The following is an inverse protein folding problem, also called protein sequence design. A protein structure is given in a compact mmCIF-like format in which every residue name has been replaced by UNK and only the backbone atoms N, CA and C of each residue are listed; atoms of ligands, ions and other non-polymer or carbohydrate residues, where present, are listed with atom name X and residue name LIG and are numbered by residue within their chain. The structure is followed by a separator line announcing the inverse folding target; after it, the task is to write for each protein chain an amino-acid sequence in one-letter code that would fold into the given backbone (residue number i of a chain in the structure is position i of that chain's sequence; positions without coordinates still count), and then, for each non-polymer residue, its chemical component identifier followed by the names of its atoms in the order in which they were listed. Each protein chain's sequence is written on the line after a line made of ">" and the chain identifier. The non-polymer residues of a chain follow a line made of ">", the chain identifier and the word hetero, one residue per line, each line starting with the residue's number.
data_IF_736988183951
#
_entry.id   IF_736988183951
#
_cell.length_a   1.000
_cell.length_b   1.000
_cell.length_c   1.000
_cell.angle_alpha   90.00
_cell.angle_beta   90.00
_cell.angle_gamma   90.00
#
_symmetry.space_group_name_H-M   'P 1'
#
loop_
_entity.id
_entity.type
_entity.pdbx_description
1 polymer ?
#
# COMPACT_ATOMS: atom_id res chain seq x y z
N UNK A 1 -20.27 9.33 -19.69
CA UNK A 1 -18.98 8.29 -19.73
C UNK A 1 -19.55 7.42 -19.53
N UNK A 2 -19.40 6.49 -20.96
CA UNK A 2 -20.05 4.85 -20.86
C UNK A 2 -19.40 4.24 -20.02
N UNK A 3 -19.84 3.70 -19.04
CA UNK A 3 -19.37 2.34 -18.48
C UNK A 3 -19.16 1.32 -19.49
N UNK A 4 -18.17 1.28 -20.10
CA UNK A 4 -17.37 0.11 -20.87
C UNK A 4 -17.13 -1.01 -19.25
N UNK A 5 -18.32 -1.80 -19.20
CA UNK A 5 -18.42 -3.65 -19.04
C UNK A 5 -17.04 -3.59 -18.95
N UNK A 6 -16.53 -4.10 -18.10
CA UNK A 6 -14.72 -4.14 -18.24
C UNK A 6 -14.92 -5.71 -17.21
N UNK A 7 -15.04 -6.57 -17.82
CA UNK A 7 -15.54 -7.52 -17.21
C UNK A 7 -13.94 -8.08 -16.47
N UNK A 8 -13.08 -7.44 -16.46
CA UNK A 8 -12.10 -7.79 -15.67
C UNK A 8 -11.65 -6.91 -14.34
N UNK A 9 -12.65 -6.25 -13.95
CA UNK A 9 -12.65 -5.52 -12.86
C UNK A 9 -13.95 -5.92 -12.00
N UNK A 10 -13.20 -6.33 -11.00
CA UNK A 10 -14.22 -7.04 -9.47
C UNK A 10 -13.95 -5.65 -8.74
N UNK A 11 -15.24 -5.43 -8.11
CA UNK A 11 -15.74 -4.36 -6.98
C UNK A 11 -16.37 -5.47 -5.98
N UNK A 12 -15.32 -4.98 -4.70
CA UNK A 12 -15.97 -4.92 -3.02
C UNK A 12 -17.61 -3.93 -2.92
N UNK A 13 -18.14 -4.02 -1.87
CA UNK A 13 -19.04 -3.04 -1.15
C UNK A 13 -18.55 -1.82 -1.52
N UNK A 14 -19.25 -0.80 -1.69
CA UNK A 14 -19.37 0.59 -1.26
C UNK A 14 -17.66 1.24 -2.15
N UNK A 15 -17.02 0.48 -3.19
CA UNK A 15 -15.87 1.00 -3.88
C UNK A 15 -16.22 2.12 -4.96
N UNK A 16 -15.63 2.72 -4.44
CA UNK A 16 -15.62 4.45 -5.57
C UNK A 16 -14.64 4.78 -6.61
N UNK A 17 -14.49 4.88 -7.43
CA UNK A 17 -13.45 4.80 -8.44
C UNK A 17 -13.82 6.76 -9.38
N UNK A 18 -12.78 7.22 -9.20
CA UNK A 18 -13.26 9.01 -9.77
C UNK A 18 -12.76 9.00 -11.01
N UNK A 19 -13.23 10.63 -11.51
CA UNK A 19 -12.95 10.85 -12.96
C UNK A 19 -11.68 10.51 -13.41
N UNK A 20 -11.97 9.91 -14.93
CA UNK A 20 -10.47 10.00 -15.91
C UNK A 20 -9.56 8.54 -15.32
N UNK A 21 -10.35 7.96 -14.00
CA UNK A 21 -9.12 6.18 -14.18
C UNK A 21 -9.06 5.55 -15.47
N UNK A 22 -8.43 4.80 -15.75
CA UNK A 22 -8.00 3.79 -16.86
C UNK A 22 -7.41 2.36 -16.58
N UNK A 23 -8.07 1.50 -16.54
CA UNK A 23 -7.70 -0.04 -16.62
C UNK A 23 -7.53 -0.59 -18.18
N UNK A 24 -5.80 -0.72 -18.31
CA UNK A 24 -6.11 -1.57 -19.54
C UNK A 24 -4.68 -2.44 -18.88
N UNK A 25 -4.70 -3.34 -20.33
CA UNK A 25 -3.56 -4.57 -20.41
C UNK A 25 -2.27 -3.89 -20.79
N UNK A 26 -1.71 -4.60 -20.45
CA UNK A 26 0.10 -4.44 -21.64
C UNK A 26 0.24 -5.55 -22.63
N UNK A 27 0.51 -5.38 -23.83
CA UNK A 27 1.07 -6.19 -25.10
C UNK A 27 0.08 -7.23 -25.28
N UNK A 28 -1.12 -6.58 -25.58
CA UNK A 28 -2.29 -7.52 -25.91
C UNK A 28 -3.09 -8.48 -24.39
N UNK A 29 -2.40 -8.11 -23.57
CA UNK A 29 -2.48 -9.02 -22.33
C UNK A 29 -3.26 -8.27 -21.40
N UNK A 30 -4.85 -8.38 -20.79
CA UNK A 30 -5.41 -7.57 -19.39
C UNK A 30 -5.20 -8.56 -18.56
N UNK A 31 -4.77 -7.94 -16.88
CA UNK A 31 -4.78 -8.50 -16.04
C UNK A 31 -6.30 -8.43 -14.91
N UNK A 32 -7.02 -9.08 -14.13
CA UNK A 32 -7.80 -8.80 -13.09
C UNK A 32 -7.63 -7.56 -12.26
N UNK A 33 -8.06 -6.56 -11.85
CA UNK A 33 -8.21 -5.66 -11.21
C UNK A 33 -9.08 -5.21 -10.25
N UNK A 34 -8.58 -6.30 -8.60
CA UNK A 34 -9.59 -6.81 -7.66
C UNK A 34 -9.51 -5.59 -7.15
N UNK A 35 -10.84 -4.73 -6.26
CA UNK A 35 -10.32 -3.66 -5.10
C UNK A 35 -11.33 -4.36 -4.41
N UNK A 36 -10.98 -4.26 -2.94
CA UNK A 36 -11.67 -4.66 -1.59
C UNK A 36 -12.91 -3.75 -1.01
N UNK A 37 -13.33 -4.16 -0.12
CA UNK A 37 -14.57 -3.10 -0.06
C UNK A 37 -14.07 -1.49 0.43
N UNK A 38 -14.64 -1.00 0.72
CA UNK A 38 -14.52 0.33 0.73
C UNK A 38 -13.30 0.93 0.43
N UNK A 39 -13.35 0.55 -0.64
CA UNK A 39 -11.55 1.26 -1.26
C UNK A 39 -12.11 2.58 -2.13
N UNK A 40 -10.90 3.38 -2.06
CA UNK A 40 -11.72 4.89 -2.83
C UNK A 40 -10.48 5.01 -3.50
N UNK A 41 -10.85 5.10 -5.41
CA UNK A 41 -9.79 5.29 -6.21
C UNK A 41 -10.00 7.01 -6.45
N UNK A 42 -9.31 7.64 -6.30
CA UNK A 42 -9.45 9.68 -6.62
C UNK A 42 -9.09 9.41 -7.77
N UNK A 43 -9.12 10.55 -8.57
CA UNK A 43 -9.08 10.94 -10.11
C UNK A 43 -8.04 10.44 -10.88
N UNK A 44 -7.57 10.23 -12.18
CA UNK A 44 -6.83 10.24 -13.08
C UNK A 44 -6.10 9.04 -12.80
N UNK A 45 -6.23 7.81 -11.88
CA UNK A 45 -5.47 6.78 -11.54
C UNK A 45 -5.22 5.93 -12.91
N UNK A 46 -4.00 4.95 -13.12
CA UNK A 46 -3.69 4.39 -14.37
C UNK A 46 -3.68 3.25 -13.76
N UNK A 47 -3.73 2.10 -14.64
CA UNK A 47 -3.51 0.42 -14.02
C UNK A 47 -3.15 0.05 -15.39
N UNK A 48 -2.09 -0.43 -15.81
CA UNK A 48 -1.44 -0.89 -16.58
C UNK A 48 -0.92 -2.28 -16.51
N UNK A 49 -2.09 -3.25 -16.58
CA UNK A 49 -1.23 -4.39 -15.77
C UNK A 49 -1.72 -5.66 -16.73
N UNK A 50 -0.54 -6.87 -16.95
CA UNK A 50 -1.37 -7.47 -17.67
C UNK A 50 -1.30 -8.93 -16.76
N UNK A 51 -1.74 -8.71 -15.51
CA UNK A 51 -1.82 -9.95 -14.59
C UNK A 51 -2.21 -9.14 -12.92
N UNK A 52 -2.58 -10.05 -12.36
CA UNK A 52 -3.58 -9.50 -11.25
C UNK A 52 -2.86 -8.24 -10.44
N UNK A 53 -4.04 -7.49 -10.41
CA UNK A 53 -3.68 -6.62 -9.36
C UNK A 53 -4.63 -6.97 -8.51
N UNK A 54 -4.50 -6.85 -7.00
CA UNK A 54 -5.69 -6.70 -5.99
C UNK A 54 -5.18 -5.78 -5.07
N UNK A 55 -6.01 -4.90 -4.22
CA UNK A 55 -6.08 -4.24 -2.98
C UNK A 55 -7.34 -4.79 -2.05
N UNK A 56 -6.90 -5.12 -0.84
CA UNK A 56 -7.82 -5.06 -0.17
C UNK A 56 -8.16 -4.33 0.40
N UNK A 57 -9.63 -4.46 1.66
CA UNK A 57 -10.87 -3.72 1.85
C UNK A 57 -9.57 -2.28 2.65
N UNK A 58 -10.71 -0.92 2.67
CA UNK A 58 -10.36 0.18 2.93
C UNK A 58 -8.72 0.84 2.51
N UNK A 59 -8.68 0.51 1.28
CA UNK A 59 -8.05 1.19 0.25
C UNK A 59 -7.95 2.36 -0.50
N UNK A 60 -6.77 3.20 -0.02
CA UNK A 60 -7.24 4.71 -0.91
C UNK A 60 -6.23 5.04 -1.38
N UNK A 61 -6.57 5.07 -2.62
CA UNK A 61 -5.53 5.61 -3.85
C UNK A 61 -5.68 6.96 -4.65
N UNK A 62 -4.48 7.77 -4.02
CA UNK A 62 -4.79 9.32 -4.60
C UNK A 62 -4.92 9.76 -5.70
N UNK A 63 -5.26 11.02 -6.37
CA UNK A 63 -4.71 11.07 -7.50
C UNK A 63 -3.18 10.78 -8.63
N UNK A 64 -3.79 10.66 -9.55
CA UNK A 64 -2.48 10.67 -10.38
C UNK A 64 -1.55 9.66 -10.33
N UNK A 65 -2.08 7.98 -9.71
CA UNK A 65 -1.02 7.09 -9.29
C UNK A 65 -1.49 6.78 -10.35
N UNK A 66 0.08 5.54 -10.69
CA UNK A 66 0.02 4.87 -11.87
C UNK A 66 0.44 3.25 -11.04
N UNK A 67 0.00 2.78 -11.56
CA UNK A 67 0.04 0.85 -11.60
C UNK A 67 0.70 0.39 -12.70
N UNK A 68 1.74 -0.30 -12.49
CA UNK A 68 2.33 -0.29 -14.25
C UNK A 68 2.90 -1.96 -13.81
N UNK A 69 2.79 -3.15 -14.51
CA UNK A 69 3.44 -4.13 -14.65
C UNK A 69 2.81 -5.15 -15.13
N UNK A 70 3.74 -6.31 -15.08
CA UNK A 70 3.80 -7.97 -15.87
C UNK A 70 3.09 -8.97 -15.02
N UNK A 71 3.74 -8.83 -14.09
CA UNK A 71 3.70 -9.72 -13.16
C UNK A 71 2.25 -9.41 -11.57
N UNK A 72 2.01 -10.05 -10.74
CA UNK A 72 1.25 -9.85 -9.78
C UNK A 72 1.45 -9.33 -8.56
N UNK A 73 0.89 -8.14 -8.67
CA UNK A 73 0.70 -7.22 -8.02
C UNK A 73 -0.91 -7.47 -6.34
N UNK A 74 0.06 -7.25 -5.63
CA UNK A 74 -0.90 -7.81 -3.94
C UNK A 74 -0.63 -6.89 -3.13
N UNK A 75 -1.91 -5.83 -2.58
CA UNK A 75 -1.69 -5.11 -1.49
C UNK A 75 -2.69 -5.24 -0.40
N UNK A 76 -2.29 -5.17 0.68
CA UNK A 76 -3.12 -6.03 2.06
C UNK A 76 -4.37 -4.75 1.95
N UNK A 77 -5.05 -4.99 3.39
CA UNK A 77 -6.02 -4.08 3.72
C UNK A 77 -5.56 -3.11 4.44
N UNK A 78 -6.19 -1.50 4.38
CA UNK A 78 -6.25 -0.42 4.69
C UNK A 78 -4.70 0.37 4.14
N UNK A 79 -4.28 0.40 3.20
CA UNK A 79 -3.53 0.77 2.08
C UNK A 79 -4.00 2.43 1.91
N UNK A 80 -3.06 3.09 1.95
CA UNK A 80 -2.91 4.40 2.01
C UNK A 80 -1.69 4.79 0.84
N UNK A 81 -2.10 5.12 -0.53
CA UNK A 81 -1.41 5.22 -1.68
C UNK A 81 -1.42 6.79 -2.52
N UNK A 82 -0.45 7.69 -1.70
CA UNK A 82 -0.48 9.10 -1.89
C UNK A 82 -0.27 9.68 -3.45
N UNK A 83 -0.81 10.45 -3.35
CA UNK A 83 -0.53 11.23 -4.90
C UNK A 83 0.97 11.11 -6.07
N UNK A 84 0.60 10.88 -7.24
CA UNK A 84 1.53 11.41 -8.37
C UNK A 84 2.87 9.65 -7.59
N UNK A 85 2.25 8.85 -7.35
CA UNK A 85 3.18 7.51 -7.18
C UNK A 85 2.87 6.77 -7.84
N UNK A 86 3.81 5.76 -8.17
CA UNK A 86 4.44 5.26 -9.16
C UNK A 86 4.92 4.01 -8.79
N UNK A 87 3.90 3.01 -8.81
CA UNK A 87 3.97 1.31 -8.40
C UNK A 87 4.15 0.15 -9.67
N UNK A 88 5.41 -0.48 -9.78
CA UNK A 88 5.54 -0.72 -11.09
C UNK A 88 5.66 -1.98 -10.50
N UNK A 89 5.25 -3.42 -10.91
CA UNK A 89 5.14 -4.61 -11.20
C UNK A 89 5.59 -5.40 -12.29
N UNK A 90 6.91 -5.04 -12.82
CA UNK A 90 7.39 -5.73 -13.91
C UNK A 90 7.81 -7.14 -13.40
N UNK A 91 8.18 -7.07 -11.76
CA UNK A 91 8.23 -8.48 -11.41
C UNK A 91 7.45 -8.38 -10.02
N UNK A 92 7.08 -9.51 -9.59
CA UNK A 92 5.91 -9.49 -8.28
C UNK A 92 6.07 -8.68 -7.19
N UNK A 93 5.33 -8.00 -6.52
CA UNK A 93 5.42 -6.84 -6.07
C UNK A 93 3.75 -7.79 -5.19
N UNK A 94 4.22 -7.67 -3.55
CA UNK A 94 3.54 -8.04 -2.77
C UNK A 94 3.30 -6.88 -1.52
N UNK A 95 2.43 -6.94 -1.08
CA UNK A 95 2.42 -5.18 0.32
C UNK A 95 1.29 -5.88 1.60
N UNK A 96 2.03 -6.25 2.65
CA UNK A 96 1.29 -6.19 3.69
C UNK A 96 -0.06 -5.55 3.97
N UNK A 97 -0.18 -5.52 5.09
CA UNK A 97 -1.83 -4.48 5.43
C UNK A 97 -0.68 -3.15 5.82
N UNK A 98 -2.06 -2.02 6.60
CA UNK A 98 -1.61 -0.90 6.71
C UNK A 98 -0.78 0.29 5.88
N UNK A 99 -0.55 -0.01 5.06
CA UNK A 99 0.36 0.42 4.28
C UNK A 99 0.00 1.65 3.70
N UNK A 100 1.44 2.75 4.15
CA UNK A 100 0.64 4.42 4.33
C UNK A 100 2.14 4.64 3.30
N UNK A 101 1.98 4.79 1.94
CA UNK A 101 3.04 5.66 1.69
C UNK A 101 2.70 6.95 1.61
N UNK A 102 3.58 8.41 1.31
CA UNK A 102 3.48 9.34 0.98
C UNK A 102 3.35 10.06 -0.24
N UNK A 103 3.37 11.03 -0.91
CA UNK A 103 3.10 11.70 -2.69
C UNK A 103 4.16 11.32 -3.18
N UNK A 104 4.69 11.80 -4.34
CA UNK A 104 5.88 11.39 -5.03
C UNK A 104 6.39 9.69 -4.98
N UNK A 105 5.77 9.05 -4.47
CA UNK A 105 6.89 7.83 -4.39
C UNK A 105 6.25 6.94 -5.24
N UNK A 106 8.08 6.09 -5.09
CA UNK A 106 8.51 4.81 -6.28
C UNK A 106 8.39 3.48 -5.87
N UNK A 107 8.13 2.63 -6.23
CA UNK A 107 8.14 1.38 -6.14
C UNK A 107 9.02 0.93 -7.25
N UNK A 108 9.82 0.31 -7.64
CA UNK A 108 10.71 -0.62 -9.02
C UNK A 108 11.04 -1.89 -8.42
N UNK A 109 9.96 -2.74 -9.18
CA UNK A 109 10.31 -3.89 -9.21
C UNK A 109 11.28 -4.07 -10.40
N UNK A 110 11.71 -3.37 -11.14
CA UNK A 110 13.12 -3.79 -12.62
C UNK A 110 14.08 -2.44 -12.67
N UNK A 111 15.35 -2.67 -13.14
CA UNK A 111 16.06 -1.36 -13.45
C UNK A 111 16.67 -1.64 -14.39
N UNK A 112 17.10 -1.06 -15.73
CA UNK A 112 17.78 -1.13 -16.74
C UNK A 112 19.48 -0.81 -16.47
N UNK A 113 19.60 -0.05 -15.27
CA UNK A 113 21.20 0.65 -15.43
C UNK A 113 22.06 -0.36 -15.08
N UNK A 114 22.10 -1.50 -14.24
CA UNK A 114 22.97 -2.35 -13.90
C UNK A 114 23.76 -3.32 -15.53
N UNK A 115 22.97 -2.96 -16.66
CA UNK A 115 23.23 -3.68 -17.91
C UNK A 115 24.73 -3.33 -18.38
N UNK A 116 24.36 -1.45 -18.65
CA UNK A 116 25.27 -0.85 -18.85
C UNK A 116 26.43 -0.72 -18.65
N UNK A 117 26.68 -1.19 -17.61
CA UNK A 117 27.99 -0.95 -16.21
C UNK A 117 28.50 -2.37 -16.55
N UNK A 118 28.15 -3.09 -17.34
CA UNK A 118 28.31 -4.65 -16.97
C UNK A 118 28.83 -4.82 -19.10
N UNK A 119 28.74 -3.60 -19.63
CA UNK A 119 28.76 -4.15 -21.20
C UNK A 119 28.27 -4.49 -21.48
N UNK A 120 26.86 -5.24 -21.47
CA UNK A 120 25.86 -5.81 -22.04
C UNK A 120 25.31 -4.41 -22.97
N UNK A 121 24.31 -4.71 -23.97
CA UNK A 121 23.69 -3.79 -25.06
C UNK A 121 22.68 -3.59 -24.58
N UNK A 122 22.86 -2.46 -24.60
CA UNK A 122 21.38 -1.56 -24.46
C UNK A 122 20.63 -1.46 -25.82
N UNK A 123 19.51 -2.36 -26.06
CA UNK A 123 18.78 -2.89 -27.08
C UNK A 123 17.71 -2.60 -26.66
N UNK A 124 17.20 -1.30 -27.37
CA UNK A 124 15.75 -0.70 -27.36
C UNK A 124 15.79 -1.26 -28.69
N UNK A 125 14.56 -2.08 -28.38
CA UNK A 125 14.23 -2.61 -30.00
C UNK A 125 14.81 -4.08 -29.92
N UNK A 126 15.56 -5.10 -29.32
CA UNK A 126 15.84 -6.52 -29.29
C UNK A 126 14.87 -7.32 -28.90
N UNK A 127 13.96 -7.70 -29.92
CA UNK A 127 13.24 -9.16 -29.33
C UNK A 127 14.06 -10.04 -27.82
N UNK A 128 13.24 -10.41 -27.26
CA UNK A 128 13.53 -11.04 -25.73
C UNK A 128 14.49 -10.37 -24.69
N UNK A 129 14.66 -8.81 -25.13
CA UNK A 129 15.37 -8.62 -23.81
C UNK A 129 14.97 -8.52 -22.48
N UNK A 130 15.36 -9.01 -21.46
CA UNK A 130 14.50 -9.04 -20.18
C UNK A 130 15.92 -7.67 -19.46
N UNK A 131 14.82 -6.89 -18.80
CA UNK A 131 15.26 -5.89 -17.74
C UNK A 131 15.24 -6.73 -16.41
N UNK A 132 16.65 -6.39 -15.92
CA UNK A 132 16.74 -6.69 -14.22
C UNK A 132 15.65 -6.64 -13.53
N UNK A 133 14.94 -7.77 -13.09
CA UNK A 133 14.44 -7.55 -12.35
C UNK A 133 14.59 -8.19 -10.89
N UNK A 134 13.33 -7.57 -9.64
CA UNK A 134 13.39 -8.01 -8.81
C UNK A 134 12.32 -7.73 -7.91
N UNK A 135 11.51 -8.82 -7.47
CA UNK A 135 10.22 -9.37 -6.61
C UNK A 135 10.44 -8.64 -5.42
N UNK A 136 9.73 -7.38 -5.02
CA UNK A 136 9.62 -6.52 -3.51
C UNK A 136 8.71 -7.03 -2.91
N UNK A 137 8.95 -7.20 -1.46
CA UNK A 137 8.15 -7.78 -0.45
C UNK A 137 8.18 -6.87 0.58
N UNK A 138 6.62 -6.25 1.07
CA UNK A 138 6.77 -5.38 2.07
C UNK A 138 6.01 -5.78 3.07
N UNK A 139 6.66 -5.80 4.48
CA UNK A 139 5.30 -6.41 5.90
C UNK A 139 4.26 -5.92 5.88
N UNK A 140 3.77 -5.91 7.19
CA UNK A 140 2.69 -5.14 7.58
C UNK A 140 3.05 -3.93 8.38
N UNK A 141 2.18 -2.46 8.17
CA UNK A 141 2.37 -1.25 9.25
C UNK A 141 3.83 -0.76 8.59
N UNK A 142 3.93 -0.63 6.83
CA UNK A 142 4.95 0.21 6.69
C UNK A 142 4.52 1.81 6.29
N UNK A 143 5.28 2.51 7.02
CA UNK A 143 4.92 3.65 6.86
C UNK A 143 6.20 4.58 5.63
N UNK A 144 5.77 4.93 4.38
CA UNK A 144 6.74 5.97 3.40
C UNK A 144 6.42 7.44 3.94
N UNK A 145 6.82 8.13 4.58
CA UNK A 145 6.82 9.05 4.68
C UNK A 145 6.32 10.16 3.72
N UNK A 146 7.08 10.01 2.81
CA UNK A 146 6.33 10.63 1.09
C UNK A 146 8.04 10.64 0.37
N UNK A 147 8.23 10.50 -1.11
CA UNK A 147 8.83 10.87 -1.53
C UNK A 147 10.17 9.87 -1.87
N UNK A 148 9.65 8.84 -0.83
CA UNK A 148 10.23 7.21 -1.14
C UNK A 148 11.03 7.02 -2.30
N UNK A 149 12.09 5.87 -2.81
CA UNK A 149 12.21 4.91 -3.72
C UNK A 149 12.62 3.55 -3.00
N UNK A 150 11.98 2.57 -3.80
CA UNK A 150 12.32 1.31 -3.37
C UNK A 150 12.85 0.49 -4.56
N UNK A 151 13.89 0.29 -4.78
CA UNK A 151 14.84 -0.47 -5.53
C UNK A 151 14.27 -2.17 -5.31
N UNK A 152 14.73 -2.62 -6.88
CA UNK A 152 14.38 -3.75 -7.15
C UNK A 152 14.51 -4.81 -6.40
N UNK A 153 14.10 -5.98 -5.87
CA UNK A 153 14.59 -7.26 -4.89
C UNK A 153 14.74 -6.92 -4.20
N UNK A 154 13.96 -5.16 -2.98
CA UNK A 154 14.42 -5.42 -1.86
C UNK A 154 13.11 -6.34 -1.06
N UNK A 155 13.61 -6.43 0.11
CA UNK A 155 12.41 -7.19 1.16
C UNK A 155 12.66 -6.31 2.75
N UNK A 156 11.35 -5.62 2.48
CA UNK A 156 11.14 -4.68 3.38
C UNK A 156 10.54 -5.20 4.80
N UNK A 157 10.45 -5.24 6.12
CA UNK A 157 10.11 -6.05 7.07
C UNK A 157 8.31 -5.65 8.27
N UNK A 158 8.28 -5.98 9.03
CA UNK A 158 6.88 -5.23 9.53
C UNK A 158 7.40 -3.89 10.11
N UNK A 159 6.10 -3.17 10.56
CA UNK A 159 6.49 -2.04 11.19
C UNK A 159 7.91 -0.91 10.55
N UNK A 160 8.31 -0.57 9.69
CA UNK A 160 9.34 -0.18 9.62
C UNK A 160 8.82 1.15 8.73
N UNK A 161 9.96 2.48 9.50
CA UNK A 161 9.50 3.56 8.95
C UNK A 161 10.35 4.15 7.71
N UNK A 162 10.15 4.68 6.82
CA UNK A 162 11.18 5.24 6.11
C UNK A 162 10.77 6.73 5.70
N UNK A 163 11.76 7.51 6.07
CA UNK A 163 11.36 9.29 6.20
C UNK A 163 11.99 9.32 5.10
N UNK A 164 10.88 10.64 4.58
CA UNK A 164 10.67 11.45 3.71
C UNK A 164 12.80 11.46 2.55
N UNK A 165 12.33 11.56 1.18
CA UNK A 165 13.35 11.13 0.49
C UNK A 165 14.29 9.81 0.75
N UNK A 166 13.75 9.16 1.23
CA UNK A 166 14.78 7.50 1.44
C UNK A 166 14.62 6.97 0.38
N UNK A 167 15.96 6.25 -0.20
CA UNK A 167 16.14 5.43 -1.35
C UNK A 167 16.72 4.16 -0.77
N UNK A 168 15.60 3.46 -0.14
CA UNK A 168 15.81 2.05 0.08
C UNK A 168 16.37 0.80 -1.15
N UNK A 169 17.62 0.51 -0.91
CA UNK A 169 18.12 -0.02 -2.16
C UNK A 169 18.78 -1.46 -1.49
N UNK A 170 18.61 -1.62 0.18
CA UNK A 170 18.90 -3.01 0.90
C UNK A 170 17.64 -3.47 1.25
N UNK A 171 17.57 -4.80 1.88
CA UNK A 171 16.61 -5.60 2.78
C UNK A 171 16.37 -4.79 4.37
N UNK A 172 15.27 -4.05 4.55
CA UNK A 172 15.04 -3.30 5.71
C UNK A 172 14.55 -4.41 6.98
N UNK A 173 14.90 -5.11 8.24
CA UNK A 173 14.66 -5.58 9.40
C UNK A 173 12.95 -4.95 9.75
N UNK A 174 12.48 -5.66 10.33
CA UNK A 174 11.07 -5.20 11.41
C UNK A 174 11.67 -4.22 12.02
N UNK A 175 10.68 -3.45 12.54
CA UNK A 175 10.91 -2.28 13.80
C UNK A 175 12.23 -1.51 13.41
N UNK A 176 12.18 -1.25 12.03
CA UNK A 176 13.23 -0.58 11.80
C UNK A 176 12.91 1.14 11.00
N UNK A 177 13.58 1.93 11.43
CA UNK A 177 13.39 3.47 10.70
C UNK A 177 14.45 3.54 10.35
N UNK A 178 14.43 4.12 8.91
CA UNK A 178 15.34 4.54 7.59
C UNK A 178 15.41 5.66 7.41
N UNK A 179 16.03 6.26 6.72
CA UNK A 179 16.77 7.41 6.35
C UNK A 179 17.86 7.54 5.34
N UNK A 180 17.65 8.06 4.32
CA UNK A 180 18.60 9.12 3.28
C UNK A 180 18.84 8.33 1.92
N UNK A 181 19.70 9.12 1.16
CA UNK A 181 20.25 8.25 0.20
C UNK A 181 21.47 7.45 -0.14
N UNK A 182 22.03 6.21 0.21
CA UNK A 182 21.16 5.55 0.22
C UNK A 182 20.97 5.44 1.98
N UNK A 183 19.05 4.89 1.75
CA UNK A 183 18.47 4.67 3.25
C UNK A 183 19.30 4.15 3.90
N UNK A 184 19.41 4.20 5.10
CA UNK A 184 19.94 3.93 6.48
C UNK A 184 19.42 3.46 7.20
N UNK A 185 19.49 2.59 8.63
CA UNK A 185 18.91 2.33 9.47
C UNK A 185 19.53 3.62 10.77
N UNK A 186 18.23 4.62 11.34
CA UNK A 186 18.62 5.25 12.08
C UNK A 186 17.66 5.41 13.41
N UNK A 187 18.08 5.78 14.55
CA UNK A 187 17.71 6.16 15.93
C UNK A 187 17.58 7.64 15.92
N UNK A 188 16.41 7.29 16.47
CA UNK A 188 15.60 9.08 16.93
C UNK A 188 15.65 9.31 18.08
N UNK A 189 16.41 10.10 18.89
CA UNK A 189 16.37 10.34 19.79
C UNK A 189 15.62 11.01 20.34
N UNK A 190 14.61 10.49 21.92
CA UNK A 190 13.79 11.20 22.71
C UNK A 190 12.38 10.65 22.81
N UNK A 191 11.56 10.65 23.06
CA UNK A 191 10.09 9.42 22.86
C UNK A 191 9.22 9.25 21.62
N UNK A 192 9.85 9.72 20.38
CA UNK A 192 9.68 9.39 19.35
C UNK A 192 9.85 7.60 19.02
N UNK A 193 8.35 6.78 19.78
CA UNK A 193 8.36 5.62 18.94
C UNK A 193 7.68 5.95 17.73
N UNK A 194 7.97 4.76 17.27
CA UNK A 194 7.67 4.76 15.69
C UNK A 194 6.01 3.92 16.15
N UNK A 195 6.25 3.01 16.59
CA UNK A 195 4.87 2.18 17.28
C UNK A 195 5.06 2.27 18.64
N UNK A 196 4.33 2.56 18.90
CA UNK A 196 3.96 2.32 20.59
C UNK A 196 3.03 1.04 21.19
N UNK A 197 3.59 0.47 21.79
CA UNK A 197 3.03 -0.88 22.29
C UNK A 197 1.42 -0.03 23.15
N UNK A 198 0.49 -0.15 22.95
CA UNK A 198 -0.46 0.53 23.81
C UNK A 198 -0.94 -0.52 24.79
N UNK A 199 -1.30 -0.11 26.05
CA UNK A 199 -1.56 -1.11 27.07
C UNK A 199 -3.26 -1.44 26.62
N UNK A 200 -3.64 -2.58 27.08
CA UNK A 200 -5.28 -2.57 26.69
C UNK A 200 -6.09 -1.87 27.48
N UNK A 201 -5.67 -0.78 28.01
CA UNK A 201 -6.57 0.85 28.61
C UNK A 201 -6.47 1.00 27.31
N UNK A 202 -5.13 1.84 26.72
CA UNK A 202 -5.53 2.79 25.99
C UNK A 202 -5.98 2.08 24.39
N UNK A 203 -6.27 0.53 24.19
CA UNK A 203 -6.39 0.39 23.29
C UNK A 203 -7.93 0.82 23.09
N UNK A 204 -8.44 0.08 24.27
CA UNK A 204 -9.56 -0.02 24.96
C UNK A 204 -10.85 1.67 24.52
N UNK A 205 -9.47 2.72 25.22
CA UNK A 205 -10.06 4.26 25.16
C UNK A 205 -9.82 4.49 23.48
N UNK A 206 -8.96 3.93 22.50
CA UNK A 206 -9.13 4.26 21.61
C UNK A 206 -10.48 3.82 20.75
N UNK A 207 -10.38 2.37 20.61
CA UNK A 207 -11.44 1.49 20.12
C UNK A 207 -13.00 2.75 20.57
N UNK A 208 -13.07 2.89 21.63
CA UNK A 208 -14.40 3.78 22.41
C UNK A 208 -14.20 5.03 21.73
N UNK A 209 -13.45 5.41 21.30
CA UNK A 209 -13.36 6.99 20.73
C UNK A 209 -13.93 6.58 18.79
N UNK A 210 -13.39 6.11 18.18
CA UNK A 210 -14.08 5.83 17.17
C UNK A 210 -14.44 5.61 17.24
N UNK A 211 -15.56 4.05 18.13
CA UNK A 211 -16.99 3.92 18.26
C UNK A 211 -17.83 4.72 18.53
N UNK A 212 -17.33 5.93 19.19
CA UNK A 212 -18.54 6.96 19.50
C UNK A 212 -18.28 7.72 18.06
N UNK A 213 -16.95 8.17 17.54
CA UNK A 213 -17.05 8.85 15.97
C UNK A 213 -17.99 8.49 14.96
N UNK A 214 -17.65 6.69 14.70
CA UNK A 214 -18.88 6.27 14.08
C UNK A 214 -20.24 5.98 13.87
N UNK A 215 -20.31 5.94 14.96
CA UNK A 215 -21.85 6.34 16.12
C UNK A 215 -22.60 7.23 15.81
N UNK A 216 -22.00 8.60 15.72
CA UNK A 216 -22.26 9.81 15.84
C UNK A 216 -22.65 10.11 13.97
N UNK A 217 -21.98 9.85 13.58
CA UNK A 217 -21.76 9.74 12.09
C UNK A 217 -23.21 8.75 11.47
N UNK A 218 -23.17 7.48 11.73
CA UNK A 218 -24.27 6.98 11.41
C UNK A 218 -25.67 6.68 12.18
N UNK A 219 -25.63 7.76 13.30
CA UNK A 219 -26.62 8.04 14.02
C UNK A 219 -27.38 6.81 14.77
N UNK A 220 -26.36 5.98 15.55
CA UNK A 220 -26.32 4.22 15.61
C UNK A 220 -26.47 4.50 17.20
N UNK A 221 -26.86 3.98 18.20
CA UNK A 221 -26.57 4.49 19.64
C UNK A 221 -25.38 3.42 20.02
N UNK A 222 -24.78 3.55 21.07
CA UNK A 222 -23.26 2.88 21.64
C UNK A 222 -23.64 2.49 22.93
N UNK A 223 -23.17 1.45 23.60
CA UNK A 223 -23.11 1.46 24.68
C UNK A 223 -21.66 0.76 25.28
N UNK A 224 -20.90 1.45 26.09
CA UNK A 224 -19.39 0.95 26.74
C UNK A 224 -19.55 0.23 27.70
N UNK A 225 -19.15 -0.72 28.21
CA UNK A 225 -18.47 -1.47 29.42
C UNK A 225 -17.11 -1.29 29.93
N UNK A 226 -16.68 -0.24 30.23
CA UNK A 226 -15.36 -0.15 30.67
C UNK A 226 -14.85 -1.39 31.78
N UNK A 227 -15.38 -1.72 32.42
CA UNK A 227 -15.04 -2.71 33.13
C UNK A 227 -14.69 -3.94 32.81
N UNK A 228 -15.85 -4.81 31.47
CA UNK A 228 -15.19 -5.63 30.78
C UNK A 228 -15.00 -5.56 29.52
N UNK A 229 -14.26 -4.16 29.27
CA UNK A 229 -13.50 -3.54 27.97
C UNK A 229 -14.52 -4.09 26.57
N UNK A 230 -15.77 -3.96 26.88
CA UNK A 230 -16.75 -4.40 25.87
C UNK A 230 -17.29 -2.94 25.26
N UNK A 231 -17.23 -3.13 23.76
CA UNK A 231 -18.38 -1.95 23.49
C UNK A 231 -19.36 -2.58 22.32
N UNK A 232 -20.64 -2.20 22.23
CA UNK A 232 -22.01 -2.29 22.01
C UNK A 232 -22.43 -1.50 20.80
N UNK A 233 -22.53 -1.74 19.86
CA UNK A 233 -22.83 -0.88 18.72
C UNK A 233 -23.96 -1.25 18.05
N UNK A 234 -25.21 -0.83 18.28
CA UNK A 234 -26.33 -1.60 17.71
C UNK A 234 -26.68 -2.57 18.64
N UNK A 235 -26.62 -3.40 17.41
CA UNK A 235 -26.64 -5.34 18.03
C UNK A 235 -25.28 -6.25 18.13
N UNK A 236 -24.52 -5.46 17.58
CA UNK A 236 -22.83 -6.05 17.48
C UNK A 236 -22.07 -5.83 18.99
N UNK A 237 -21.03 -6.60 19.28
CA UNK A 237 -20.24 -6.10 20.38
C UNK A 237 -18.89 -6.89 19.68
N UNK A 238 -18.10 -5.84 20.49
CA UNK A 238 -16.78 -5.78 20.39
C UNK A 238 -16.33 -6.02 21.92
N UNK A 239 -15.19 -6.91 21.77
CA UNK A 239 -14.34 -7.45 22.90
C UNK A 239 -13.44 -6.89 22.62
N UNK A 240 -12.68 -6.10 23.47
CA UNK A 240 -11.42 -6.28 23.59
C UNK A 240 -10.56 -6.94 24.50
N UNK A 241 -9.83 -8.26 23.45
CA UNK A 241 -8.96 -9.38 24.38
C UNK A 241 -7.95 -8.52 24.95
N UNK A 242 -7.59 -9.40 26.05
CA UNK A 242 -6.57 -9.17 27.17
C UNK A 242 -5.52 -10.04 26.81
N UNK A 243 -5.42 -10.73 26.32
CA UNK A 243 -4.58 -12.08 25.59
C UNK A 243 -3.31 -11.43 26.39
#
# INVERSE_FOLDING_TARGET
>A
MEKKNNKNIVLGKDVSIGDNCVFEGLKNKIGTFQFGDYTKIYEKCRFYCSNNFQIGDYGIIQNNTLFQGYKPCTIGHNAWIGQNSIINATDSLTIGNNLCIGTDSKIWTHAFHGELLLGSKIAIGIPDYESKSGAITIGDDFWGVGQITISPGVKIGNKVIALTNSLITKNIPDNTIVAGIPAKPIKIDGDFKAYKNLSINEKFDLMTNFSKQFTEFKQIKIKVDKQNKIIKIGENEIIIDCG
#
